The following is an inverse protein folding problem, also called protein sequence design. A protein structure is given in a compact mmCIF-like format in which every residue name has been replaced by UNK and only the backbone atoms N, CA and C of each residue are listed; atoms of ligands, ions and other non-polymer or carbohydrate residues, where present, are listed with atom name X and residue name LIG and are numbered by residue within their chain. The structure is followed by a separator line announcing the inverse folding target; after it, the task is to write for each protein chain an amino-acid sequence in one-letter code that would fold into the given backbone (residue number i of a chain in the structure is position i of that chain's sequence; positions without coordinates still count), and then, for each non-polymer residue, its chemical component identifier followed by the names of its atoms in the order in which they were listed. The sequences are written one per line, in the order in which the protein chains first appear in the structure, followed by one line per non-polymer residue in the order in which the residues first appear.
data_IF_655648157044
#
_entry.id   IF_655648157044
#
_cell.length_a   1.000
_cell.length_b   1.000
_cell.length_c   1.000
_cell.angle_alpha   90.00
_cell.angle_beta   90.00
_cell.angle_gamma   90.00
#
_symmetry.space_group_name_H-M   'P 1'
#
loop_
_entity.id
_entity.type
_entity.pdbx_description
1 polymer ?
#
# COMPACT_ATOMS: atom_id res chain seq x y z
N UNK A 1 15.34 9.49 -13.58
CA UNK A 1 16.32 8.33 -13.21
C UNK A 1 15.50 7.57 -11.97
N UNK A 2 13.78 7.13 -12.20
CA UNK A 2 13.10 6.20 -11.50
C UNK A 2 12.82 5.31 -12.00
N UNK A 3 13.14 4.32 -13.54
CA UNK A 3 12.82 3.74 -14.11
C UNK A 3 14.03 2.51 -14.08
N UNK A 4 15.14 2.78 -13.80
CA UNK A 4 16.03 1.83 -13.63
C UNK A 4 16.36 0.91 -12.50
N UNK A 5 15.91 1.10 -11.52
CA UNK A 5 15.64 -0.10 -10.49
C UNK A 5 15.01 -1.39 -11.14
N UNK A 6 14.00 -1.89 -11.41
CA UNK A 6 12.90 -2.53 -11.92
C UNK A 6 13.40 -3.65 -13.01
N UNK A 7 14.01 -3.33 -13.77
CA UNK A 7 14.64 -4.16 -14.36
C UNK A 7 15.70 -5.18 -14.36
N UNK A 8 15.87 -4.60 -13.21
CA UNK A 8 17.53 -5.46 -12.45
C UNK A 8 17.31 -7.01 -11.94
N UNK A 9 15.99 -6.87 -12.31
CA UNK A 9 15.71 -8.54 -11.52
C UNK A 9 15.09 -9.43 -12.19
N UNK A 10 14.66 -9.18 -13.92
CA UNK A 10 13.70 -10.27 -14.84
C UNK A 10 15.03 -11.05 -15.61
N UNK A 11 14.95 -12.20 -15.42
CA UNK A 11 15.77 -12.87 -16.13
C UNK A 11 14.81 -13.97 -16.89
N UNK A 12 15.42 -13.99 -18.57
CA UNK A 12 14.59 -15.38 -19.19
C UNK A 12 14.44 -15.99 -18.61
N UNK A 13 13.24 -16.49 -18.55
CA UNK A 13 12.80 -17.84 -18.27
C UNK A 13 13.70 -19.39 -18.93
N UNK A 14 13.77 -19.32 -20.26
CA UNK A 14 15.08 -20.28 -20.59
C UNK A 14 16.26 -20.56 -19.99
N UNK A 15 16.12 -21.63 -19.52
CA UNK A 15 17.20 -22.12 -18.61
C UNK A 15 18.48 -22.30 -19.28
N UNK A 16 18.59 -22.53 -20.41
CA UNK A 16 19.85 -22.27 -21.23
C UNK A 16 20.14 -20.98 -21.93
N UNK A 17 19.14 -20.37 -21.42
CA UNK A 17 19.88 -18.80 -21.90
C UNK A 17 20.27 -17.54 -20.84
N UNK A 18 19.38 -18.27 -19.69
CA UNK A 18 19.51 -17.01 -18.48
C UNK A 18 19.93 -15.24 -18.59
N UNK A 19 19.87 -15.03 -19.59
CA UNK A 19 19.96 -13.37 -19.75
C UNK A 19 19.36 -12.62 -19.04
N UNK A 20 20.00 -11.87 -17.99
CA UNK A 20 19.21 -10.81 -17.04
C UNK A 20 18.70 -9.35 -18.72
N UNK A 21 17.19 -8.64 -18.09
CA UNK A 21 17.29 -7.67 -19.10
C UNK A 21 18.27 -6.62 -18.95
N UNK A 22 18.36 -6.18 -17.37
CA UNK A 22 19.69 -5.48 -17.37
C UNK A 22 20.66 -5.78 -18.29
N UNK A 23 21.20 -6.45 -19.02
CA UNK A 23 22.46 -7.03 -19.27
C UNK A 23 22.55 -6.58 -20.70
N UNK A 24 21.25 -5.82 -21.74
CA UNK A 24 21.12 -5.84 -22.45
C UNK A 24 19.84 -4.53 -23.03
N UNK A 25 19.92 -3.92 -24.18
CA UNK A 25 19.11 -2.78 -24.45
C UNK A 25 18.02 -3.18 -25.05
N UNK A 26 17.61 -4.68 -24.59
CA UNK A 26 16.06 -5.17 -24.92
C UNK A 26 15.50 -5.43 -24.52
N UNK A 27 13.69 -5.25 -24.29
CA UNK A 27 12.75 -5.56 -23.37
C UNK A 27 11.97 -6.83 -23.62
N UNK A 28 12.27 -7.54 -22.73
CA UNK A 28 11.65 -9.21 -22.39
C UNK A 28 10.33 -9.15 -22.92
N UNK A 29 10.05 -10.15 -23.82
CA UNK A 29 8.21 -10.31 -23.95
C UNK A 29 7.88 -11.63 -22.87
N UNK A 30 6.72 -11.19 -22.69
CA UNK A 30 5.60 -11.72 -21.78
C UNK A 30 4.87 -12.98 -22.26
N UNK A 31 5.43 -13.96 -22.08
CA UNK A 31 4.46 -15.43 -22.64
C UNK A 31 2.84 -14.74 -22.99
N UNK A 32 2.16 -14.95 -24.50
CA UNK A 32 1.13 -13.87 -25.10
C UNK A 32 -0.43 -14.85 -24.18
N UNK A 33 -0.03 -16.15 -23.75
CA UNK A 33 -1.07 -16.88 -23.14
C UNK A 33 -1.29 -17.00 -21.88
N UNK A 34 -0.15 -16.94 -20.90
CA UNK A 34 -0.15 -16.97 -19.50
C UNK A 34 0.20 -15.28 -19.16
N UNK A 35 0.91 -14.65 -19.63
CA UNK A 35 1.53 -13.58 -19.45
C UNK A 35 2.31 -13.84 -18.01
N UNK A 36 2.88 -14.88 -17.56
CA UNK A 36 3.85 -14.67 -16.09
C UNK A 36 5.01 -14.95 -16.41
N UNK A 37 5.43 -16.25 -17.68
CA UNK A 37 6.98 -16.27 -17.77
C UNK A 37 7.24 -15.30 -18.82
N UNK A 38 8.46 -14.88 -18.88
CA UNK A 38 9.54 -14.04 -19.81
C UNK A 38 10.53 -14.37 -20.17
N UNK A 39 10.70 -13.69 -22.15
CA UNK A 39 11.62 -14.02 -22.76
C UNK A 39 12.44 -13.13 -23.11
N UNK A 40 13.76 -13.25 -23.46
CA UNK A 40 14.35 -11.92 -24.13
C UNK A 40 14.37 -12.13 -25.80
N UNK A 41 13.66 -13.25 -26.11
CA UNK A 41 13.47 -13.65 -27.62
C UNK A 41 12.14 -14.37 -27.41
N UNK A 42 11.45 -14.52 -29.05
CA UNK A 42 10.66 -15.51 -29.27
C UNK A 42 11.70 -17.09 -29.42
N UNK A 43 13.06 -17.03 -29.57
CA UNK A 43 13.39 -18.01 -30.11
C UNK A 43 13.94 -19.02 -28.75
N UNK A 44 13.75 -17.80 -27.40
CA UNK A 44 14.21 -18.56 -26.25
C UNK A 44 13.07 -18.87 -25.64
N UNK A 45 11.45 -17.89 -26.02
CA UNK A 45 9.89 -19.02 -25.45
C UNK A 45 10.04 -20.29 -26.14
N UNK A 46 10.03 -20.65 -27.97
CA UNK A 46 9.65 -21.78 -28.45
C UNK A 46 10.82 -22.92 -27.98
N UNK A 47 12.08 -22.55 -27.62
CA UNK A 47 13.24 -23.68 -26.64
C UNK A 47 13.08 -24.33 -25.37
N UNK A 48 12.09 -23.11 -24.35
CA UNK A 48 11.84 -23.35 -23.27
C UNK A 48 9.89 -24.34 -23.30
N UNK A 49 9.51 -23.94 -24.23
CA UNK A 49 7.82 -24.63 -24.78
C UNK A 49 8.07 -26.04 -24.25
N UNK A 50 8.86 -26.70 -24.66
CA UNK A 50 8.46 -27.98 -24.18
C UNK A 50 8.50 -28.29 -22.40
N UNK A 51 9.06 -27.54 -21.41
CA UNK A 51 8.78 -27.26 -20.23
C UNK A 51 7.44 -26.40 -19.62
N UNK A 52 8.01 -25.50 -20.26
CA UNK A 52 6.72 -24.50 -19.81
C UNK A 52 5.00 -24.96 -20.33
N UNK A 53 4.93 -25.56 -21.39
CA UNK A 53 3.45 -26.14 -21.75
C UNK A 53 2.42 -26.41 -20.66
N UNK A 54 3.03 -27.06 -19.44
CA UNK A 54 2.44 -27.84 -18.80
C UNK A 54 1.95 -26.30 -17.78
N UNK A 55 3.02 -25.89 -17.15
CA UNK A 55 3.24 -24.75 -16.69
C UNK A 55 1.91 -23.62 -17.04
N UNK A 56 2.13 -22.92 -18.34
CA UNK A 56 1.66 -22.33 -18.99
C UNK A 56 -0.30 -22.44 -19.31
N UNK A 57 -1.01 -23.90 -19.09
CA UNK A 57 -1.79 -24.65 -19.01
C UNK A 57 -2.38 -24.00 -17.39
N UNK A 58 -1.45 -24.26 -16.50
CA UNK A 58 -2.19 -24.54 -15.22
C UNK A 58 -2.44 -23.16 -14.70
N UNK A 59 -1.17 -22.23 -15.11
CA UNK A 59 -1.12 -20.83 -15.45
C UNK A 59 -2.31 -20.26 -15.54
N UNK A 60 -2.27 -20.12 -17.11
CA UNK A 60 -3.77 -19.50 -17.88
C UNK A 60 -5.18 -20.35 -16.86
N UNK A 61 -4.79 -21.15 -16.75
CA UNK A 61 -6.23 -22.12 -15.85
C UNK A 61 -7.01 -20.82 -14.45
N UNK A 62 -5.79 -20.49 -14.20
CA UNK A 62 -5.53 -20.12 -12.64
C UNK A 62 -5.86 -18.66 -12.96
N UNK A 63 -5.54 -17.93 -14.32
CA UNK A 63 -5.73 -16.50 -14.36
C UNK A 63 -7.23 -16.58 -15.04
N UNK A 64 -7.74 -17.80 -15.73
CA UNK A 64 -9.33 -17.70 -15.63
C UNK A 64 -10.50 -17.61 -14.92
N UNK A 65 -9.88 -18.47 -13.92
CA UNK A 65 -10.48 -18.81 -12.56
C UNK A 65 -10.18 -17.16 -11.79
N UNK A 66 -9.34 -16.63 -11.67
CA UNK A 66 -9.59 -15.57 -10.95
C UNK A 66 -10.44 -14.51 -11.65
N UNK A 67 -10.33 -14.46 -13.38
CA UNK A 67 -11.27 -13.57 -14.27
C UNK A 67 -12.66 -14.21 -14.29
N UNK A 68 -13.20 -15.14 -13.36
CA UNK A 68 -14.44 -15.70 -12.82
C UNK A 68 -14.78 -15.37 -11.34
N UNK A 69 -13.51 -15.49 -10.53
CA UNK A 69 -13.53 -14.51 -9.13
C UNK A 69 -14.29 -12.84 -8.84
N UNK A 70 -13.94 -12.04 -10.24
CA UNK A 70 -14.03 -11.16 -10.39
C UNK A 70 -14.80 -10.27 -10.00
N UNK A 71 -16.08 -10.55 -9.58
CA UNK A 71 -17.27 -10.22 -8.73
C UNK A 71 -17.55 -10.28 -7.20
N UNK A 72 -17.31 -8.95 -6.42
CA UNK A 72 -17.75 -9.24 -5.28
C UNK A 72 -19.72 -9.32 -5.20
N UNK A 73 -19.80 -10.65 -4.48
CA UNK A 73 -21.62 -10.75 -4.56
C UNK A 73 -21.59 -10.01 -3.07
N UNK A 74 -22.93 -9.19 -2.90
CA UNK A 74 -23.09 -8.38 -1.75
C UNK A 74 -24.83 -8.74 -1.38
N UNK A 75 -24.97 -8.80 -0.50
CA UNK A 75 -26.48 -9.41 -0.35
C UNK A 75 -26.69 -7.42 0.40
N UNK A 76 -27.66 -7.42 -0.29
CA UNK A 76 -28.25 -5.61 0.38
C UNK A 76 -29.30 -5.78 1.44
N UNK A 77 -29.94 -4.71 1.92
CA UNK A 77 -30.89 -4.74 2.39
C UNK A 77 -32.44 -5.42 2.91
N UNK A 78 -32.40 -5.76 1.51
CA UNK A 78 -33.68 -6.38 0.88
C UNK A 78 -33.55 -7.86 0.21
N UNK A 79 -32.34 -8.29 0.81
CA UNK A 79 -31.75 -9.87 0.68
C UNK A 79 -31.48 -9.89 -0.68
N UNK A 80 -31.38 -8.90 -1.81
CA UNK A 80 -30.86 -9.03 -3.49
C UNK A 80 -29.61 -9.18 -3.03
N UNK A 81 -29.19 -10.27 -4.03
CA UNK A 81 -27.65 -10.19 -3.96
C UNK A 81 -26.97 -9.40 -5.64
N UNK A 82 -26.29 -7.92 -4.82
CA UNK A 82 -25.83 -7.32 -6.30
C UNK A 82 -24.34 -7.84 -6.44
N UNK A 83 -24.07 -7.85 -7.57
CA UNK A 83 -22.69 -8.24 -7.79
C UNK A 83 -21.68 -6.73 -8.74
N UNK A 84 -21.38 -6.63 -7.51
CA UNK A 84 -19.97 -5.85 -8.10
C UNK A 84 -18.49 -6.33 -8.64
N UNK A 85 -18.30 -6.02 -10.16
CA UNK A 85 -16.89 -5.49 -10.28
C UNK A 85 -15.45 -5.56 -9.76
N UNK A 86 -14.80 -6.05 -9.79
CA UNK A 86 -13.63 -5.59 -9.61
C UNK A 86 -13.14 -4.51 -10.36
N UNK A 87 -13.65 -4.09 -11.11
CA UNK A 87 -13.54 -2.77 -12.01
C UNK A 87 -14.01 -1.60 -11.49
N UNK A 88 -15.10 -1.88 -10.38
CA UNK A 88 -15.86 -0.78 -9.92
C UNK A 88 -15.47 -0.62 -8.46
N UNK A 89 -14.33 -1.46 -7.82
CA UNK A 89 -14.37 -1.23 -6.54
C UNK A 89 -12.91 -0.84 -6.45
N UNK A 90 -11.85 -1.34 -7.54
CA UNK A 90 -11.14 -0.28 -7.84
C UNK A 90 -10.84 1.18 -7.50
N UNK A 91 -11.94 1.89 -8.22
CA UNK A 91 -11.80 3.47 -8.07
C UNK A 91 -12.82 3.74 -6.78
N UNK A 92 -13.30 2.74 -5.46
CA UNK A 92 -13.73 3.27 -4.87
C UNK A 92 -12.94 3.14 -3.83
N UNK A 93 -11.92 2.01 -3.91
CA UNK A 93 -10.58 1.88 -2.72
C UNK A 93 -9.86 3.46 -3.11
N UNK A 94 -9.61 3.54 -4.31
CA UNK A 94 -8.99 5.04 -4.87
C UNK A 94 -9.33 6.54 -4.50
N UNK A 95 -10.72 6.80 -4.47
CA UNK A 95 -11.48 7.33 -3.77
C UNK A 95 -11.53 7.06 -2.01
N UNK A 96 -11.81 6.35 -1.49
CA UNK A 96 -11.43 6.43 -0.56
C UNK A 96 -10.18 7.14 0.24
N UNK A 97 -9.01 6.41 -0.41
CA UNK A 97 -7.28 6.89 0.10
C UNK A 97 -8.12 8.06 -0.54
N UNK A 98 -7.87 9.28 -1.22
CA UNK A 98 -7.87 10.39 -1.56
C UNK A 98 -8.75 11.08 -0.25
N UNK A 99 -9.71 10.23 -0.01
CA UNK A 99 -10.91 11.55 0.82
C UNK A 99 -10.24 11.18 2.66
N UNK A 100 -9.60 10.14 2.79
CA UNK A 100 -9.27 9.90 4.15
C UNK A 100 -7.94 9.93 4.45
N UNK A 101 -6.59 10.09 3.90
CA UNK A 101 -5.23 10.25 3.07
C UNK A 101 -4.96 11.34 4.21
N UNK A 102 -5.31 12.18 4.56
CA UNK A 102 -4.78 12.91 5.82
C UNK A 102 -5.19 12.18 6.90
N UNK A 103 -6.25 11.80 7.25
CA UNK A 103 -6.69 11.30 8.84
C UNK A 103 -6.12 9.95 8.76
N UNK A 104 -5.78 9.46 7.65
CA UNK A 104 -4.60 7.83 7.74
C UNK A 104 -3.54 7.90 8.15
N UNK A 105 -2.41 9.44 7.93
CA UNK A 105 -1.10 9.84 7.89
C UNK A 105 -1.66 10.57 9.65
N UNK A 106 -2.72 10.92 10.05
CA UNK A 106 -2.19 11.41 11.39
C UNK A 106 -3.19 10.19 12.37
N UNK A 107 -3.72 8.95 12.11
CA UNK A 107 -4.03 8.10 12.61
C UNK A 107 -2.30 7.33 12.89
N UNK A 108 -1.98 6.98 11.60
CA UNK A 108 -0.41 6.52 12.02
C UNK A 108 0.58 7.12 12.53
N UNK A 109 0.53 8.49 12.71
CA UNK A 109 1.21 9.33 13.42
C UNK A 109 0.93 8.93 15.10
N UNK A 110 -0.24 8.56 15.09
CA UNK A 110 -0.48 8.76 17.12
C UNK A 110 -0.57 7.13 17.10
N UNK A 111 -0.48 6.39 16.52
CA UNK A 111 -0.50 4.75 16.08
C UNK A 111 1.00 4.46 16.68
N UNK A 112 2.39 5.44 15.54
CA UNK A 112 3.28 5.26 16.24
C UNK A 112 3.99 6.03 17.49
N UNK A 113 3.14 6.08 18.33
CA UNK A 113 3.48 7.74 19.62
C UNK A 113 4.36 8.27 19.32
N UNK A 114 3.80 8.86 17.71
CA UNK A 114 4.81 10.35 16.97
C UNK A 114 4.38 11.76 17.81
N UNK A 115 3.58 11.80 18.20
CA UNK A 115 2.58 12.98 19.08
C UNK A 115 3.09 13.46 20.28
N UNK A 116 4.12 12.51 20.49
CA UNK A 116 4.88 13.19 22.08
C UNK A 116 5.79 14.37 21.82
N UNK A 117 5.68 14.56 23.01
CA UNK A 117 6.59 15.92 23.13
C UNK A 117 8.22 15.57 22.89
N UNK A 118 8.81 16.26 22.24
CA UNK A 118 10.25 15.66 22.17
C UNK A 118 10.83 15.92 23.69
N UNK A 119 11.18 15.15 24.83
CA UNK A 119 11.92 14.99 25.91
C UNK A 119 13.23 15.22 25.65
N UNK A 120 14.12 16.35 26.59
CA UNK A 120 15.42 16.55 26.58
C UNK A 120 16.19 15.14 26.26
N UNK A 121 17.27 15.01 25.47
CA UNK A 121 17.86 13.36 25.34
C UNK A 121 19.13 14.01 26.49
N UNK A 122 18.73 12.78 27.68
CA UNK A 122 19.54 12.02 28.67
C UNK A 122 20.27 11.05 28.57
N UNK A 123 21.58 10.87 29.10
CA UNK A 123 22.19 9.70 28.40
C UNK A 123 21.90 8.69 29.10
N UNK A 124 20.67 8.50 30.00
CA UNK A 124 20.26 7.35 30.61
C UNK A 124 18.57 7.37 30.51
N UNK A 125 18.33 8.13 30.05
CA UNK A 125 16.89 8.34 29.65
C UNK A 125 16.30 7.43 28.70
N UNK A 126 14.88 7.26 28.91
CA UNK A 126 14.39 6.48 27.74
C UNK A 126 14.91 7.14 26.38
N UNK A 127 15.43 6.31 25.47
CA UNK A 127 14.97 6.79 24.02
C UNK A 127 14.66 8.22 23.63
N UNK A 128 15.03 9.17 23.50
CA UNK A 128 14.49 10.51 23.01
C UNK A 128 13.45 10.09 21.72
N UNK A 129 12.44 10.83 20.92
CA UNK A 129 11.62 10.76 20.27
C UNK A 129 12.73 10.77 18.75
N UNK A 130 13.57 11.18 18.51
CA UNK A 130 14.75 11.61 17.82
C UNK A 130 15.05 9.93 17.35
N UNK A 131 15.53 8.81 18.79
CA UNK A 131 16.04 8.09 18.32
C UNK A 131 15.15 6.40 17.79
N UNK A 132 14.16 6.68 18.38
CA UNK A 132 12.81 5.50 17.65
C UNK A 132 12.19 5.83 16.39
N UNK A 133 12.82 6.83 15.66
CA UNK A 133 12.90 7.22 14.43
C UNK A 133 13.43 6.60 12.94
N UNK A 134 13.91 5.98 13.42
CA UNK A 134 14.85 5.01 12.66
C UNK A 134 14.17 3.87 11.52
N UNK A 135 13.34 3.25 12.90
CA UNK A 135 12.37 1.69 12.30
C UNK A 135 11.20 2.30 11.27
N UNK A 136 11.91 1.66 10.29
CA UNK A 136 10.71 1.50 9.44
C UNK A 136 9.30 0.90 9.59
N UNK A 137 8.23 2.02 10.10
CA UNK A 137 6.86 1.66 10.86
C UNK A 137 5.56 1.63 9.55
N UNK A 138 5.00 0.67 9.83
CA UNK A 138 3.89 0.01 9.01
C UNK A 138 2.64 0.18 9.54
N UNK A 139 1.21 0.92 9.22
CA UNK A 139 0.65 0.99 9.76
C UNK A 139 -0.49 -0.03 8.97
N UNK A 140 -0.97 -1.48 9.60
CA UNK A 140 -1.77 -1.91 8.88
C UNK A 140 -3.04 -1.53 9.44
N UNK A 141 -4.24 -1.26 7.81
CA UNK A 141 -5.44 -1.02 8.55
C UNK A 141 -6.49 -2.30 7.46
N UNK A 142 -7.55 -2.49 8.29
CA UNK A 142 -8.42 -3.74 7.70
C UNK A 142 -9.69 -2.80 7.82
N UNK A 143 -9.95 -2.85 6.40
CA UNK A 143 -11.37 -2.48 6.15
C UNK A 143 -12.63 -3.36 5.45
N UNK A 144 -13.41 -2.75 6.05
CA UNK A 144 -14.90 -4.28 5.51
C UNK A 144 -15.65 -3.46 4.66
N UNK A 145 -16.62 -3.89 3.56
CA UNK A 145 -17.49 -3.52 2.92
C UNK A 145 -18.54 -2.68 4.12
N UNK A 146 -19.00 -1.62 3.57
CA UNK A 146 -20.14 -0.93 4.24
C UNK A 146 -21.47 -1.91 3.90
N UNK A 147 -22.57 -2.06 4.50
CA UNK A 147 -23.45 -3.10 4.45
C UNK A 147 -24.03 -2.32 3.25
N UNK A 148 -24.65 -1.17 3.17
CA UNK A 148 -25.48 -0.37 2.23
C UNK A 148 -24.48 -0.52 1.10
N UNK A 149 -23.49 -1.39 0.51
CA UNK A 149 -22.72 -0.31 -0.87
C UNK A 149 -23.73 -1.11 -2.24
N UNK A 150 -23.42 0.04 -2.93
CA UNK A 150 -24.09 0.06 -4.32
C UNK A 150 -23.13 0.95 -5.48
N UNK A 151 -23.83 0.80 -6.78
CA UNK A 151 -23.10 0.94 -7.18
C UNK A 151 -22.85 2.78 -7.80
N UNK A 152 -24.05 3.60 -6.82
CA UNK A 152 -24.08 4.86 -6.56
C UNK A 152 -23.09 5.33 -4.62
N UNK A 153 -22.85 4.41 -4.28
CA UNK A 153 -21.98 4.66 -3.41
C UNK A 153 -20.58 5.05 -3.59
N UNK A 154 -20.19 6.21 -3.04
CA UNK A 154 -19.19 6.67 -3.06
C UNK A 154 -18.14 6.01 -2.35
N UNK A 155 -16.84 6.24 -2.55
CA UNK A 155 -15.66 5.33 -2.30
C UNK A 155 -15.81 6.06 -0.59
N UNK A 156 -15.63 7.20 -0.41
CA UNK A 156 -15.61 7.52 1.43
C UNK A 156 -16.82 7.19 1.58
N UNK A 157 -17.93 6.63 1.40
CA UNK A 157 -19.06 6.01 2.45
C UNK A 157 -18.90 4.13 1.94
N UNK A 158 -17.64 3.93 0.93
CA UNK A 158 -17.73 2.41 0.68
C UNK A 158 -17.08 1.45 2.07
N UNK A 159 -16.32 2.12 2.86
CA UNK A 159 -15.67 1.20 3.64
C UNK A 159 -16.03 1.53 4.95
N UNK A 160 -15.71 1.08 6.02
CA UNK A 160 -15.88 0.96 7.30
C UNK A 160 -14.66 0.39 7.95
N UNK A 161 -13.53 1.39 8.80
CA UNK A 161 -12.64 0.55 9.78
C UNK A 161 -13.31 -0.59 10.79
N UNK A 162 -12.34 -1.95 10.61
CA UNK A 162 -12.71 -2.88 11.16
C UNK A 162 -11.46 -2.89 12.74
N UNK A 163 -10.67 -2.86 11.81
CA UNK A 163 -9.30 -2.99 12.56
C UNK A 163 -7.79 -2.08 12.15
N UNK A 164 -6.87 -1.27 12.67
CA UNK A 164 -5.80 -1.28 12.66
C UNK A 164 -4.43 -1.45 13.64
N UNK A 165 -3.14 -1.55 13.12
CA UNK A 165 -1.92 -1.99 13.80
C UNK A 165 -0.54 -1.36 13.14
N UNK A 166 -0.07 -0.81 14.73
CA UNK A 166 0.99 -0.15 14.17
C UNK A 166 2.14 -1.35 14.48
N UNK A 167 2.63 -1.80 13.09
CA UNK A 167 3.98 -2.41 13.28
C UNK A 167 5.46 -2.48 12.94
N UNK A 168 6.33 -2.63 13.39
CA UNK A 168 7.75 -2.20 12.44
C UNK A 168 7.49 -3.70 11.30
N UNK A 169 8.64 -3.02 10.31
CA UNK A 169 9.30 -3.93 9.38
C UNK A 169 9.10 -5.54 9.80
N UNK A 170 10.10 -5.67 10.86
CA UNK A 170 10.35 -7.14 11.42
C UNK A 170 9.26 -7.90 11.82
N UNK A 171 8.18 -6.80 12.94
CA UNK A 171 6.89 -7.12 12.90
C UNK A 171 6.15 -7.81 12.01
N UNK A 172 5.39 -6.90 10.96
CA UNK A 172 4.62 -7.03 9.66
C UNK A 172 5.19 -8.57 9.26
N UNK A 173 6.79 -8.44 8.71
CA UNK A 173 6.92 -9.64 8.20
C UNK A 173 7.10 -10.69 8.41
N UNK A 174 6.92 -10.92 10.29
CA UNK A 174 6.83 -12.01 10.75
C UNK A 174 4.77 -12.48 10.78
N UNK A 175 4.11 -11.19 10.95
CA UNK A 175 2.94 -11.17 10.67
C UNK A 175 2.16 -11.60 9.37
N UNK A 176 3.04 -10.98 8.03
CA UNK A 176 2.49 -11.76 7.46
C UNK A 176 3.02 -13.16 6.64
N UNK A 177 4.43 -13.49 7.27
CA UNK A 177 4.37 -15.42 7.18
C UNK A 177 3.45 -16.19 8.32
N UNK A 178 2.82 -15.43 9.03
CA UNK A 178 1.99 -16.34 10.56
C UNK A 178 0.64 -16.81 9.95
N UNK A 179 0.22 -17.63 9.71
CA UNK A 179 -1.36 -18.51 8.99
C UNK A 179 -2.09 -18.36 9.83
N UNK A 180 -1.98 -17.71 11.33
CA UNK A 180 -2.75 -17.83 12.54
C UNK A 180 -3.27 -15.81 12.53
N UNK A 181 -2.45 -15.10 12.05
CA UNK A 181 -2.12 -14.02 12.19
C UNK A 181 -3.39 -13.61 10.87
N UNK A 182 -3.84 -12.28 11.15
CA UNK A 182 -5.08 -11.93 9.89
C UNK A 182 -3.67 -11.60 9.11
N UNK A 183 -2.90 -11.12 9.00
CA UNK A 183 -2.40 -10.39 8.00
C UNK A 183 -1.83 -11.48 6.92
N UNK A 184 -2.43 -12.53 7.42
CA UNK A 184 -1.44 -13.23 6.25
C UNK A 184 -2.76 -13.58 5.41
N UNK A 185 -2.08 -13.46 3.95
CA UNK A 185 -2.71 -14.29 3.08
C UNK A 185 -2.22 -14.92 1.97
N UNK A 186 -3.16 -15.88 2.03
CA UNK A 186 -2.37 -17.16 0.89
C UNK A 186 -2.20 -16.72 -0.59
N UNK A 187 -0.68 -16.55 -0.68
CA UNK A 187 -0.25 -16.92 -2.39
C UNK A 187 -0.13 -14.97 -2.26
N UNK A 188 -0.10 -14.42 -1.04
CA UNK A 188 0.62 -12.97 -1.37
C UNK A 188 1.36 -12.49 -0.70
N UNK A 189 2.43 -12.83 -1.11
CA UNK A 189 4.04 -12.37 0.07
C UNK A 189 3.80 -10.87 -0.68
N UNK A 190 4.24 -9.95 0.65
CA UNK A 190 4.10 -8.74 -0.15
C UNK A 190 5.55 -8.15 -0.91
N UNK A 191 5.25 -8.29 -2.24
CA UNK A 191 6.58 -8.00 -3.15
C UNK A 191 6.99 -6.78 -2.78
N UNK A 192 6.17 -5.63 -2.36
CA UNK A 192 6.31 -4.57 -2.13
C UNK A 192 7.32 -4.14 -1.49
N UNK A 193 8.29 -4.49 -0.58
CA UNK A 193 9.41 -3.98 0.54
C UNK A 193 10.13 -4.42 -0.62
N UNK A 194 11.12 -3.68 -1.98
CA UNK A 194 12.05 -3.44 -2.50
C UNK A 194 13.05 -3.45 -1.32
N UNK A 195 13.85 -3.87 -1.17
CA UNK A 195 15.29 -4.41 -0.44
C UNK A 195 15.87 -3.27 -0.70
N UNK A 196 16.18 -2.86 -1.90
CA UNK A 196 17.21 -1.52 -2.30
C UNK A 196 16.26 -0.24 -1.37
N UNK A 197 15.06 -0.17 -0.84
CA UNK A 197 14.71 0.49 0.15
C UNK A 197 15.42 0.76 1.21
N UNK A 198 15.95 -0.24 2.00
CA UNK A 198 16.83 -0.98 3.33
C UNK A 198 18.34 -0.01 2.62
N UNK A 199 19.01 -0.23 1.89
CA UNK A 199 20.39 0.48 1.69
C UNK A 199 20.43 1.47 1.12
N UNK A 200 19.85 2.48 1.57
CA UNK A 200 19.73 3.95 1.88
C UNK A 200 20.69 4.44 2.84
N UNK A 201 21.03 3.57 3.61
CA UNK A 201 21.46 3.84 5.15
C UNK A 201 23.17 4.58 5.68
N UNK A 202 23.17 4.64 3.96
CA UNK A 202 24.77 4.95 3.99
C UNK A 202 25.18 6.82 3.90
N UNK A 203 24.11 7.48 4.02
CA UNK A 203 24.74 8.89 3.74
C UNK A 203 23.66 10.17 4.59
N UNK A 204 24.98 10.46 5.85
CA UNK A 204 23.90 11.10 6.91
C UNK A 204 23.26 12.50 6.41
N UNK A 205 22.51 12.41 5.47
CA UNK A 205 21.42 13.59 5.01
C UNK A 205 20.12 13.58 5.65
N UNK A 206 20.09 14.41 6.85
CA UNK A 206 18.38 14.24 7.58
C UNK A 206 17.22 13.69 6.39
N UNK A 207 17.08 12.01 6.28
CA UNK A 207 16.48 11.84 5.36
C UNK A 207 14.69 11.80 6.05
N UNK A 208 13.56 12.10 5.59
CA UNK A 208 12.31 12.20 5.57
C UNK A 208 11.98 11.20 6.18
N UNK A 209 10.99 11.09 6.94
CA UNK A 209 10.52 10.15 7.83
C UNK A 209 9.56 9.29 6.83
N UNK A 210 9.66 8.23 6.31
CA UNK A 210 9.21 6.95 5.22
C UNK A 210 8.37 6.04 5.98
N UNK A 211 7.18 5.89 6.08
CA UNK A 211 6.26 5.48 6.49
C UNK A 211 5.36 4.83 5.36
N UNK A 212 4.89 3.51 6.00
CA UNK A 212 3.78 2.77 5.09
C UNK A 212 2.31 2.41 5.11
N UNK A 213 1.35 3.03 5.12
CA UNK A 213 0.29 2.38 4.87
C UNK A 213 -0.27 1.32 4.48
N UNK A 214 -0.39 0.20 4.53
CA UNK A 214 -1.10 -0.98 3.95
C UNK A 214 -2.59 -0.85 5.02
N UNK A 215 -3.43 -1.02 3.74
CA UNK A 215 -4.80 -1.55 3.58
C UNK A 215 -5.32 -2.87 3.58
N UNK A 216 -6.33 -3.28 3.97
CA UNK A 216 -6.86 -4.78 3.50
C UNK A 216 -8.08 -4.35 3.15
N UNK A 217 -8.56 -4.79 2.09
CA UNK A 217 -10.42 -4.23 1.87
C UNK A 217 -10.59 -5.77 2.13
N UNK A 218 -11.18 -6.09 3.01
CA UNK A 218 -12.40 -7.61 3.07
C UNK A 218 -13.73 -7.63 2.13
N UNK A 219 -13.84 -8.12 1.32
CA UNK A 219 -14.72 -8.20 0.66
C UNK A 219 -15.66 -9.74 0.82
N UNK A 220 -16.44 -9.90 0.30
CA UNK A 220 -17.27 -11.12 1.06
C UNK A 220 -16.73 -12.59 0.06
N UNK A 221 -16.60 -12.13 -0.96
CA UNK A 221 -15.39 -13.07 -1.97
C UNK A 221 -13.73 -12.67 -2.57
N UNK A 222 -13.55 -11.67 -2.24
CA UNK A 222 -11.81 -11.16 -2.07
C UNK A 222 -11.12 -10.65 -1.09
N UNK A 223 -9.98 -10.44 -1.31
CA UNK A 223 -9.36 -9.34 -0.51
C UNK A 223 -8.63 -9.02 -1.41
N UNK A 224 -8.33 -7.25 -1.34
CA UNK A 224 -7.65 -6.40 -1.77
C UNK A 224 -6.58 -6.09 -0.53
N UNK A 225 -4.94 -5.94 -1.38
CA UNK A 225 -4.12 -5.15 -0.52
C UNK A 225 -3.95 -3.70 -1.49
N UNK A 226 -4.18 -2.82 -0.97
CA UNK A 226 -3.64 -1.33 -1.25
C UNK A 226 -2.66 -1.39 -0.15
N UNK A 227 -1.59 -0.14 -0.49
CA UNK A 227 -0.34 0.42 0.44
C UNK A 227 -0.28 2.06 -0.59
N UNK A 228 0.26 2.61 0.28
CA UNK A 228 0.56 4.01 0.51
C UNK A 228 2.11 4.71 1.10
N UNK A 229 2.60 5.47 0.75
CA UNK A 229 4.13 5.91 1.17
C UNK A 229 3.66 7.05 1.87
N UNK A 230 3.94 7.71 3.07
CA UNK A 230 3.72 8.64 3.03
C UNK A 230 5.02 9.25 4.28
N UNK A 231 5.61 10.98 3.66
CA UNK A 231 6.73 11.36 4.17
C UNK A 231 6.48 12.76 4.81
N UNK A 232 6.98 12.45 5.62
CA UNK A 232 6.38 13.80 6.61
C UNK A 232 7.75 14.68 7.08
N UNK A 233 7.28 15.75 6.22
CA UNK A 233 8.16 16.92 6.36
C UNK A 233 7.77 17.85 7.81
N UNK A 234 9.38 17.57 8.16
CA UNK A 234 8.76 17.89 9.94
C UNK A 234 8.73 19.63 10.20
N UNK A 235 8.46 20.17 9.25
CA UNK A 235 8.03 21.60 9.85
C UNK A 235 6.49 22.02 9.40
N UNK A 236 5.57 20.96 9.31
CA UNK A 236 4.51 20.26 9.10
C UNK A 236 3.50 19.57 9.94
N UNK A 237 4.47 19.15 10.74
CA UNK A 237 4.09 18.24 12.34
C UNK A 237 3.38 18.68 12.96
N UNK A 238 1.85 18.70 12.34
CA UNK A 238 0.39 18.30 13.06
C UNK A 238 0.57 17.33 14.31
N UNK A 239 1.24 16.31 14.46
CA UNK A 239 0.48 15.17 15.12
C UNK A 239 0.57 15.62 16.60
N UNK A 240 1.57 16.63 17.31
CA UNK A 240 1.54 17.30 18.59
C UNK A 240 0.29 17.63 19.18
N UNK A 241 -0.59 18.26 18.61
CA UNK A 241 -1.99 18.54 18.10
C UNK A 241 -3.19 17.75 18.14
N UNK A 242 -3.09 16.86 17.86
CA UNK A 242 -3.92 15.65 18.04
C UNK A 242 -3.12 14.17 18.69
N UNK A 243 -3.76 14.29 20.13
CA UNK A 243 -3.71 13.19 20.39
C UNK A 243 -4.45 12.06 21.32
N UNK A 244 -5.90 12.12 20.08
CA UNK A 244 -6.77 11.06 21.03
C UNK A 244 -5.77 9.93 21.77
N UNK A 245 -6.28 9.61 22.62
CA UNK A 245 -5.32 8.64 23.83
C UNK A 245 -6.34 6.97 23.29
N UNK A 246 -7.38 7.34 21.76
CA UNK A 246 -7.89 6.38 21.43
C UNK A 246 -8.21 6.31 19.85
N UNK A 247 -6.50 7.15 19.64
CA UNK A 247 -6.76 6.97 17.78
C UNK A 247 -7.58 6.03 16.74
N UNK A 248 -7.42 5.04 17.20
CA UNK A 248 -8.16 3.67 16.84
C UNK A 248 -9.62 4.01 16.48
N UNK A 249 -10.20 4.58 17.74
CA UNK A 249 -11.86 4.71 18.04
C UNK A 249 -12.17 5.71 17.16
N UNK A 250 -11.11 6.74 17.03
CA UNK A 250 -11.48 8.08 16.65
C UNK A 250 -11.53 7.57 14.76
N UNK A 251 -10.43 7.26 14.28
CA UNK A 251 -10.48 6.62 13.17
C UNK A 251 -11.39 5.38 12.43
N UNK A 252 -12.26 4.91 13.26
CA UNK A 252 -13.43 4.08 13.32
C UNK A 252 -14.57 5.06 12.75
N UNK A 253 -14.81 6.52 13.70
CA UNK A 253 -15.79 7.37 13.89
C UNK A 253 -16.16 8.20 12.70
N UNK A 254 -14.73 8.36 12.38
CA UNK A 254 -14.86 9.57 11.16
C UNK A 254 -15.02 8.99 9.73
N UNK A 255 -14.05 7.41 9.81
CA UNK A 255 -14.53 6.75 8.59
C UNK A 255 -16.01 6.49 8.66
N UNK A 256 -16.43 5.97 9.17
CA UNK A 256 -18.47 5.40 9.74
C UNK A 256 -19.20 6.60 9.41
N UNK A 257 -18.82 7.96 9.19
CA UNK A 257 -19.41 9.24 9.27
C UNK A 257 -19.41 9.40 7.12
N UNK A 258 -18.42 8.74 6.75
CA UNK A 258 -19.23 8.70 5.34
C UNK A 258 -18.92 9.78 4.56
N UNK A 259 -18.53 10.75 5.06
CA UNK A 259 -18.14 12.15 4.42
C UNK A 259 -17.06 12.63 3.98
N UNK A 260 -16.15 12.17 3.89
CA UNK A 260 -14.23 12.13 4.07
C UNK A 260 -13.92 12.83 5.16
N UNK A 261 -12.69 13.08 4.87
CA UNK A 261 -12.39 13.99 6.41
C UNK A 261 -11.84 15.23 5.99
N UNK A 262 -11.55 16.25 6.11
CA UNK A 262 -10.67 17.55 6.16
C UNK A 262 -10.24 17.94 7.29
N UNK A 263 -8.65 18.07 7.71
CA UNK A 263 -8.39 18.67 9.18
C UNK A 263 -9.12 20.07 9.47
N UNK A 264 -9.35 19.77 11.20
CA UNK A 264 -9.46 21.09 11.37
C UNK A 264 -8.76 22.18 10.70
N UNK A 265 -9.80 23.53 10.19
CA UNK A 265 -9.36 24.49 9.78
C UNK A 265 -8.33 25.00 11.14
N UNK A 266 -6.78 25.34 10.96
CA UNK A 266 -6.18 26.16 11.86
C UNK A 266 -6.01 27.63 11.14
N UNK A 267 -6.81 27.83 12.24
CA UNK A 267 -6.65 29.85 12.58
C UNK A 267 -5.27 30.38 12.63
N UNK A 268 -4.34 29.55 12.91
CA UNK A 268 -3.00 29.88 12.62
C UNK A 268 -2.06 29.74 11.74
N UNK A 269 -3.05 28.24 10.57
CA UNK A 269 -1.94 28.25 9.26
C UNK A 269 -1.81 29.77 8.63
N UNK A 270 -0.92 30.35 8.61
CA UNK A 270 0.33 31.43 7.89
C UNK A 270 -0.43 30.83 6.31
N UNK A 271 -0.97 31.74 5.81
CA UNK A 271 -1.15 31.58 4.59
C UNK A 271 0.17 31.49 3.45
N UNK A 272 -0.13 30.75 2.59
CA UNK A 272 0.89 29.81 1.54
C UNK A 272 1.88 31.50 1.37
N UNK A 273 2.94 31.19 2.01
CA UNK A 273 3.92 31.89 1.47
C UNK A 273 4.34 31.80 -0.11
N UNK A 274 3.78 33.30 -0.93
CA UNK A 274 3.75 33.78 -1.97
C UNK A 274 4.48 32.57 -3.08
N UNK A 275 5.94 32.62 -2.59
CA UNK A 275 7.30 32.12 -2.87
C UNK A 275 6.95 30.40 -3.30
N UNK A 276 6.27 29.86 -2.21
CA UNK A 276 5.62 28.30 -2.23
C UNK A 276 4.98 28.02 -4.10
N UNK A 277 4.08 28.88 -4.24
CA UNK A 277 3.27 28.69 -5.72
C UNK A 277 4.04 28.69 -6.65
N UNK A 278 5.36 29.57 -6.97
CA UNK A 278 5.91 29.83 -7.97
C UNK A 278 7.02 28.76 -8.78
N UNK A 279 6.90 27.53 -7.25
CA UNK A 279 8.07 26.57 -8.31
C UNK A 279 7.18 25.23 -8.69
N UNK A 280 5.92 24.91 -8.26
CA UNK A 280 4.94 24.38 -9.14
C UNK A 280 4.87 24.50 -10.47
N UNK A 281 4.78 25.38 -10.78
CA UNK A 281 4.64 25.65 -12.42
C UNK A 281 5.69 25.30 -13.30
N UNK A 282 6.91 24.60 -13.16
CA UNK A 282 8.10 24.70 -13.98
C UNK A 282 8.60 23.15 -14.01
N UNK A 283 7.85 22.16 -13.60
CA UNK A 283 8.30 21.35 -13.96
C UNK A 283 6.72 20.50 -14.42
N UNK A 284 6.34 20.73 -15.43
CA UNK A 284 5.21 20.28 -16.56
C UNK A 284 6.11 19.74 -17.74
#
# INVERSE_FOLDING_TARGET
MRQDAKHKLIQCENIACRKREADGNTKFSKCASCRISVYCSKSCQRAHWGRHKQDCKRDRASLQNVAAETAVNLISDNGQVISITMENISPLCEDFLVNYRALLNLSMFNAFGWTTPHLPHTARGPRCFCEARQDHKILFITLRVAPKLSLATKGRAAFLVEDAEALDLAEFLEASCNTRHRLFLPGHVPDTFDPETEEFGGVQKRMPRESMCIMKFILESAVILQSFHTWDDRSNDYSSRWNPNDWLQHLKQEVAKGKGWEPPYDPFKLPPNPHDSAQCELEG
#
